data_IF_597120480553
#
_entry.id   IF_597120480553
#
_cell.length_a   1.000
_cell.length_b   1.000
_cell.length_c   1.000
_cell.angle_alpha   90.00
_cell.angle_beta   90.00
_cell.angle_gamma   90.00
#
_symmetry.space_group_name_H-M   'P 1'
#
loop_
_entity.id
_entity.type
_entity.pdbx_description
1 polymer ?
#
# COMPACT_ATOMS: atom_id res chain seq x y z
N UNK A 1 20.27 35.65 -44.39
CA UNK A 1 19.72 34.21 -44.40
C UNK A 1 19.56 33.87 -43.05
N UNK A 2 18.02 33.65 -42.07
CA UNK A 2 18.53 32.71 -41.27
C UNK A 2 18.12 31.67 -40.97
N UNK A 3 19.15 30.85 -40.52
CA UNK A 3 18.75 29.72 -40.49
C UNK A 3 17.94 29.16 -38.70
N UNK A 4 16.81 28.91 -38.68
CA UNK A 4 16.37 28.44 -38.04
C UNK A 4 15.79 27.39 -38.50
N UNK A 5 15.59 26.41 -37.22
CA UNK A 5 15.52 24.52 -37.51
C UNK A 5 16.64 23.72 -37.89
N UNK A 6 17.65 23.43 -36.57
CA UNK A 6 18.10 22.52 -36.75
C UNK A 6 16.82 21.90 -35.25
N UNK A 7 16.22 21.00 -35.57
CA UNK A 7 15.21 20.13 -34.66
C UNK A 7 16.56 19.02 -34.17
N UNK A 8 17.23 19.29 -33.44
CA UNK A 8 18.26 17.97 -33.07
C UNK A 8 17.29 16.87 -31.91
N UNK A 9 16.78 16.03 -32.59
CA UNK A 9 16.84 14.72 -32.07
C UNK A 9 16.65 14.55 -30.37
N UNK A 10 15.42 14.26 -29.83
CA UNK A 10 15.03 13.88 -28.38
C UNK A 10 13.69 14.32 -28.35
N UNK A 11 12.43 13.39 -28.09
CA UNK A 11 11.55 13.62 -27.96
C UNK A 11 10.58 14.70 -26.15
N UNK A 12 11.73 16.07 -26.37
CA UNK A 12 11.43 16.19 -25.02
C UNK A 12 10.86 17.68 -25.70
N UNK A 13 9.83 18.14 -25.05
CA UNK A 13 8.84 19.53 -24.90
C UNK A 13 9.92 20.51 -23.98
N UNK A 14 10.56 21.45 -25.38
CA UNK A 14 11.24 22.13 -25.16
C UNK A 14 10.65 23.74 -24.52
N UNK A 15 9.54 23.92 -24.85
CA UNK A 15 8.79 25.03 -24.66
C UNK A 15 7.58 25.21 -23.36
N UNK A 16 7.20 26.74 -22.87
CA UNK A 16 6.43 26.10 -22.10
C UNK A 16 4.81 25.62 -21.92
N UNK A 17 4.58 25.86 -23.08
CA UNK A 17 3.40 24.82 -23.49
C UNK A 17 3.54 23.54 -23.44
N UNK A 18 4.06 23.08 -24.11
CA UNK A 18 4.83 21.43 -24.44
C UNK A 18 4.67 21.34 -22.64
N UNK A 19 5.67 21.62 -21.86
CA UNK A 19 6.10 21.70 -20.49
C UNK A 19 5.08 21.25 -19.64
N UNK A 20 3.96 22.10 -19.71
CA UNK A 20 3.05 22.15 -19.18
C UNK A 20 1.77 21.07 -19.51
N UNK A 21 1.55 20.64 -20.82
CA UNK A 21 0.58 20.12 -21.48
C UNK A 21 0.98 19.02 -20.99
N UNK A 22 2.15 18.32 -20.83
CA UNK A 22 3.26 17.47 -20.61
C UNK A 22 2.66 16.52 -19.36
N UNK A 23 3.12 18.07 -18.46
CA UNK A 23 2.56 17.74 -16.77
C UNK A 23 1.15 17.76 -16.40
N UNK A 24 0.30 18.41 -17.00
CA UNK A 24 -0.99 18.25 -16.77
C UNK A 24 -1.50 16.74 -17.69
N UNK A 25 -0.94 16.41 -18.88
CA UNK A 25 -1.51 14.78 -19.09
C UNK A 25 -0.73 13.88 -17.92
N UNK A 26 0.34 14.29 -17.12
CA UNK A 26 1.39 13.45 -16.94
C UNK A 26 0.06 13.14 -15.11
N UNK A 27 -0.24 14.36 -14.18
CA UNK A 27 -1.00 14.49 -13.73
C UNK A 27 -2.29 13.15 -13.95
N UNK A 28 -2.92 13.58 -14.86
CA UNK A 28 -4.28 13.39 -15.38
C UNK A 28 -4.30 11.49 -15.00
N UNK A 29 -3.30 10.91 -15.94
CA UNK A 29 -2.93 9.95 -15.57
C UNK A 29 -2.37 8.69 -14.39
N UNK A 30 -1.79 9.80 -13.96
CA UNK A 30 -1.13 9.30 -12.37
C UNK A 30 -2.84 9.24 -11.27
N UNK A 31 -3.82 10.38 -11.52
CA UNK A 31 -5.01 10.57 -10.88
C UNK A 31 -5.98 9.35 -11.39
N UNK A 32 -5.99 9.26 -12.50
CA UNK A 32 -6.74 7.54 -13.45
C UNK A 32 -6.47 6.91 -12.66
N UNK A 33 -5.22 6.28 -12.07
CA UNK A 33 -5.14 5.53 -11.71
C UNK A 33 -5.71 5.50 -10.06
N UNK A 34 -5.48 6.46 -9.88
CA UNK A 34 -6.48 6.10 -8.31
C UNK A 34 -7.94 6.02 -8.64
N UNK A 35 -8.99 5.86 -9.57
CA UNK A 35 -10.01 5.38 -9.89
C UNK A 35 -10.47 4.18 -9.60
N UNK A 36 -9.54 3.79 -8.43
CA UNK A 36 -9.66 2.70 -7.36
C UNK A 36 -10.69 3.00 -5.94
N UNK A 37 -11.34 4.24 -5.93
CA UNK A 37 -12.04 4.83 -5.43
C UNK A 37 -10.99 5.41 -4.26
N UNK A 38 -10.54 5.84 -4.59
CA UNK A 38 -8.88 6.95 -3.74
C UNK A 38 -9.34 8.61 -4.16
N UNK A 39 -10.13 8.98 -5.34
CA UNK A 39 -9.91 10.59 -6.03
C UNK A 39 -10.32 11.18 -4.78
N UNK A 40 -11.69 10.88 -4.33
CA UNK A 40 -12.21 11.62 -3.15
C UNK A 40 -11.13 11.54 -2.22
N UNK A 41 -10.37 10.78 -1.59
CA UNK A 41 -9.13 10.68 -0.59
C UNK A 41 -7.85 11.38 -1.07
N UNK A 42 -7.60 12.29 -1.80
CA UNK A 42 -6.85 13.10 -2.33
C UNK A 42 -6.84 14.31 -1.57
N UNK A 43 -5.64 14.91 -0.64
CA UNK A 43 -5.72 15.62 0.19
C UNK A 43 -4.71 16.61 -0.25
N UNK A 44 -4.01 16.29 -1.24
CA UNK A 44 -3.09 16.99 -2.00
C UNK A 44 -2.23 16.14 -3.20
N UNK A 45 -1.58 17.29 -3.95
CA UNK A 45 -0.41 17.33 -5.01
C UNK A 45 1.14 17.89 -4.73
N UNK A 46 1.56 17.12 -4.49
CA UNK A 46 3.52 17.42 -4.85
C UNK A 46 4.01 17.39 -5.66
N UNK A 47 4.35 18.83 -6.92
CA UNK A 47 5.16 18.11 -7.80
C UNK A 47 6.57 18.43 -7.80
N UNK A 48 7.40 17.99 -8.23
CA UNK A 48 8.75 17.79 -7.59
C UNK A 48 9.82 18.33 -9.22
N UNK A 49 10.44 19.02 -8.78
CA UNK A 49 10.99 19.82 -10.25
C UNK A 49 12.84 19.38 -10.33
N UNK A 50 13.15 18.75 -10.97
CA UNK A 50 15.09 18.97 -11.24
C UNK A 50 15.14 19.04 -12.49
N UNK A 51 15.47 20.30 -13.21
CA UNK A 51 15.66 20.92 -13.66
C UNK A 51 17.33 21.33 -14.13
N UNK A 52 17.87 21.86 -14.66
CA UNK A 52 18.65 22.64 -15.08
C UNK A 52 18.75 23.61 -14.60
N UNK A 53 19.68 24.63 -13.62
CA UNK A 53 19.71 26.00 -13.89
C UNK A 53 19.48 26.99 -14.98
N UNK A 54 19.99 26.30 -16.12
CA UNK A 54 19.42 26.95 -17.46
C UNK A 54 18.01 26.73 -17.62
N UNK A 55 17.16 26.05 -17.61
CA UNK A 55 15.96 25.83 -18.36
C UNK A 55 14.62 25.92 -16.99
N UNK A 56 14.96 26.57 -16.08
CA UNK A 56 14.46 26.45 -14.56
C UNK A 56 13.56 27.54 -14.60
N UNK A 57 13.31 29.33 -15.65
CA UNK A 57 12.46 29.61 -15.96
C UNK A 57 11.49 29.24 -17.23
N UNK A 58 11.49 28.42 -17.90
CA UNK A 58 10.60 27.68 -18.74
C UNK A 58 9.92 26.71 -18.05
N UNK A 59 10.33 26.16 -17.23
CA UNK A 59 9.39 25.06 -15.41
C UNK A 59 8.78 25.98 -14.96
N UNK A 60 9.15 27.02 -14.42
CA UNK A 60 8.53 28.11 -13.64
C UNK A 60 7.35 29.04 -13.90
N UNK A 61 7.73 29.05 -15.77
CA UNK A 61 6.58 29.96 -16.57
C UNK A 61 5.63 28.10 -16.87
N UNK A 62 5.95 27.18 -17.10
CA UNK A 62 4.86 26.29 -16.93
C UNK A 62 4.09 25.40 -15.80
N UNK A 63 4.51 25.94 -14.57
CA UNK A 63 3.77 25.69 -13.46
C UNK A 63 3.53 26.69 -13.17
N UNK A 64 3.46 28.09 -13.43
CA UNK A 64 3.09 29.40 -12.75
C UNK A 64 3.18 29.35 -11.31
N UNK A 65 4.60 29.27 -11.37
CA UNK A 65 5.35 29.80 -9.83
C UNK A 65 4.81 30.71 -9.37
N UNK A 66 4.16 32.21 -9.90
CA UNK A 66 4.01 33.72 -9.92
C UNK A 66 2.66 33.02 -9.13
N UNK A 67 1.87 32.66 -9.89
CA UNK A 67 0.10 32.38 -10.09
C UNK A 67 -0.06 30.88 -9.71
N UNK A 68 0.29 30.43 -8.21
CA UNK A 68 -0.02 28.67 -8.50
C UNK A 68 -1.49 28.36 -8.60
N UNK A 69 -2.56 29.03 -8.06
CA UNK A 69 -3.60 28.74 -8.16
C UNK A 69 -4.42 28.86 -9.81
N UNK A 70 -3.74 29.40 -10.80
CA UNK A 70 -3.79 28.94 -12.53
C UNK A 70 -3.65 27.40 -12.46
N UNK A 71 -2.72 26.37 -12.13
CA UNK A 71 -1.96 25.35 -12.34
C UNK A 71 -3.04 24.28 -11.54
N UNK A 72 -3.48 24.86 -10.31
CA UNK A 72 -4.35 24.33 -9.34
C UNK A 72 -5.82 23.99 -10.36
N UNK A 73 -6.06 25.45 -10.57
CA UNK A 73 -7.58 25.11 -11.62
C UNK A 73 -7.82 24.56 -12.71
N UNK A 74 -6.38 24.33 -13.65
CA UNK A 74 -6.14 23.27 -14.64
C UNK A 74 -6.38 22.05 -14.44
N UNK A 75 -5.61 21.64 -13.36
CA UNK A 75 -5.67 20.04 -12.81
C UNK A 75 -7.06 19.61 -12.04
N UNK A 76 -7.56 20.72 -11.15
CA UNK A 76 -9.40 20.86 -11.13
C UNK A 76 -9.81 20.43 -11.92
N UNK A 77 -10.17 21.32 -13.22
CA UNK A 77 -11.20 21.25 -14.43
C UNK A 77 -10.82 19.74 -15.07
N UNK A 78 -9.37 19.23 -15.23
CA UNK A 78 -9.43 18.09 -15.52
C UNK A 78 -9.76 17.21 -14.69
N UNK A 79 -10.04 16.77 -13.28
CA UNK A 79 -10.91 15.64 -12.72
C UNK A 79 -12.06 16.19 -12.56
N UNK A 80 -12.37 17.83 -12.56
CA UNK A 80 -14.42 17.58 -13.10
C UNK A 80 -13.98 16.30 -14.37
N UNK A 81 -13.58 17.13 -15.67
CA UNK A 81 -13.77 16.43 -16.95
C UNK A 81 -13.78 15.35 -17.41
N UNK A 82 -13.23 14.05 -16.12
CA UNK A 82 -12.49 12.86 -16.38
C UNK A 82 -13.32 12.04 -14.83
N UNK A 83 -13.99 12.92 -14.44
CA UNK A 83 -14.58 12.48 -13.09
C UNK A 83 -13.99 11.70 -12.15
N UNK A 84 -12.50 12.12 -11.73
CA UNK A 84 -11.63 11.50 -10.52
C UNK A 84 -11.83 12.02 -9.37
N UNK A 85 -13.05 12.82 -9.17
CA UNK A 85 -13.12 12.66 -7.95
C UNK A 85 -12.42 13.66 -6.75
N UNK A 86 -11.51 14.39 -7.51
CA UNK A 86 -10.27 15.20 -6.53
C UNK A 86 -11.46 16.31 -5.84
N UNK A 87 -11.14 16.21 -4.58
CA UNK A 87 -11.69 17.46 -3.63
C UNK A 87 -11.79 18.53 -3.83
N UNK A 88 -12.70 19.42 -3.38
CA UNK A 88 -12.11 21.30 -3.97
C UNK A 88 -10.75 21.43 -2.89
N UNK A 89 -11.61 21.14 -1.84
CA UNK A 89 -10.16 21.63 -1.22
C UNK A 89 -8.67 21.21 -0.59
N UNK A 90 -8.27 20.27 -2.22
CA UNK A 90 -6.76 19.56 -1.80
C UNK A 90 -5.63 20.93 -2.22
N UNK A 91 -4.78 20.72 -1.51
CA UNK A 91 -3.53 21.79 -1.57
C UNK A 91 -2.83 20.76 -2.87
N UNK A 92 -1.84 22.04 -3.13
CA UNK A 92 -1.21 22.04 -4.40
C UNK A 92 0.54 22.72 -3.81
N UNK A 93 1.40 21.61 -4.23
CA UNK A 93 2.59 22.14 -3.26
C UNK A 93 3.59 21.65 -4.82
N UNK A 94 4.28 22.93 -5.18
CA UNK A 94 5.29 22.70 -6.03
C UNK A 94 7.06 22.71 -5.64
N UNK A 95 7.92 22.46 -5.88
CA UNK A 95 9.12 22.57 -5.03
C UNK A 95 9.80 22.11 -6.72
N UNK A 96 11.43 23.17 -6.57
CA UNK A 96 12.73 22.79 -7.16
C UNK A 96 13.45 22.71 -6.51
N UNK A 97 15.08 21.85 -7.09
CA UNK A 97 15.89 21.51 -6.43
C UNK A 97 15.69 20.58 -5.44
N UNK A 98 14.67 19.87 -5.03
CA UNK A 98 14.25 19.03 -3.88
C UNK A 98 14.60 17.57 -4.37
N UNK A 99 14.90 16.49 -3.63
CA UNK A 99 15.32 15.06 -3.94
C UNK A 99 14.14 14.28 -4.35
N UNK A 100 13.59 13.80 -5.29
CA UNK A 100 11.94 13.06 -5.68
C UNK A 100 12.44 12.14 -4.15
N UNK A 101 11.18 12.11 -3.45
CA UNK A 101 10.90 11.10 -2.79
C UNK A 101 10.70 9.54 -3.48
N UNK A 102 11.29 8.53 -2.76
CA UNK A 102 10.93 7.12 -3.05
C UNK A 102 9.51 6.85 -3.59
N UNK A 103 8.28 7.32 -3.18
CA UNK A 103 7.30 7.14 -2.94
C UNK A 103 6.85 8.18 -4.15
N UNK A 104 7.51 8.88 -5.00
CA UNK A 104 6.77 10.00 -5.99
C UNK A 104 7.21 9.38 -6.99
N UNK A 105 6.30 9.35 -8.34
CA UNK A 105 5.83 8.79 -9.53
C UNK A 105 6.77 9.74 -10.71
N UNK A 106 8.07 9.42 -11.11
CA UNK A 106 9.05 9.99 -11.98
C UNK A 106 8.19 10.34 -13.40
N UNK A 107 8.05 11.29 -14.01
CA UNK A 107 7.67 11.63 -15.26
C UNK A 107 9.23 10.71 -16.22
N UNK A 108 8.56 9.89 -17.36
CA UNK A 108 10.01 9.28 -18.09
C UNK A 108 10.39 10.30 -18.86
N UNK A 109 9.74 11.26 -19.38
CA UNK A 109 10.43 12.07 -20.49
C UNK A 109 10.62 13.74 -19.80
N UNK A 110 10.33 13.87 -18.59
CA UNK A 110 11.42 15.20 -17.82
C UNK A 110 11.52 14.80 -16.45
N UNK A 111 12.17 16.07 -15.85
CA UNK A 111 12.69 15.70 -14.65
C UNK A 111 11.46 16.41 -13.94
N UNK A 112 10.73 15.13 -13.62
CA UNK A 112 9.45 15.82 -12.88
C UNK A 112 9.19 14.72 -12.28
N UNK A 113 9.22 15.09 -11.13
CA UNK A 113 8.13 13.28 -10.15
C UNK A 113 7.05 14.40 -9.82
N UNK A 114 5.76 13.63 -9.44
CA UNK A 114 4.67 13.88 -9.02
C UNK A 114 4.19 12.58 -7.68
N UNK A 115 4.02 13.39 -6.47
CA UNK A 115 3.49 12.75 -5.22
C UNK A 115 2.17 13.34 -5.08
N UNK A 116 1.13 11.63 -5.02
CA UNK A 116 -0.11 12.15 -4.21
C UNK A 116 -0.72 11.93 -2.72
N UNK A 117 -1.00 12.78 -2.07
CA UNK A 117 -0.95 12.83 -0.55
C UNK A 117 -2.50 12.25 -0.61
N UNK A 118 -2.70 11.19 -0.33
CA UNK A 118 -4.23 10.76 0.35
C UNK A 118 -3.90 10.78 1.78
N UNK A 119 -5.60 10.53 2.34
CA UNK A 119 -5.73 9.89 3.55
C UNK A 119 -4.88 8.49 3.61
N UNK A 120 -4.88 8.17 3.03
CA UNK A 120 -4.26 6.79 3.27
C UNK A 120 -2.50 6.39 2.29
N UNK A 121 -1.88 7.54 1.78
CA UNK A 121 -0.76 7.86 1.18
C UNK A 121 0.30 8.31 2.41
N UNK A 122 0.62 7.25 3.43
CA UNK A 122 1.08 7.54 4.46
C UNK A 122 2.99 7.24 3.23
N UNK A 123 3.50 8.04 3.26
CA UNK A 123 4.80 7.67 3.26
C UNK A 123 5.43 6.39 4.32
N UNK A 124 6.08 5.73 2.99
CA UNK A 124 6.12 4.20 3.15
C UNK A 124 6.36 3.57 5.09
N UNK A 125 4.75 3.37 4.94
CA UNK A 125 4.61 2.77 6.47
C UNK A 125 5.37 1.49 6.75
N UNK A 126 6.15 2.02 7.11
CA UNK A 126 7.26 0.77 7.89
C UNK A 126 6.48 0.44 9.20
N UNK A 127 5.46 -0.75 9.12
CA UNK A 127 5.03 -0.89 10.29
C UNK A 127 4.90 -2.22 10.55
N UNK A 128 5.63 -2.22 12.13
CA UNK A 128 5.78 -3.31 12.60
C UNK A 128 4.74 -4.18 13.48
N UNK A 129 4.24 -5.68 13.58
CA UNK A 129 3.05 -6.14 14.22
C UNK A 129 3.79 -6.95 15.05
N UNK A 130 3.21 -7.37 16.15
CA UNK A 130 3.84 -9.01 16.75
C UNK A 130 2.61 -9.68 16.85
N UNK A 131 2.36 -10.86 16.83
CA UNK A 131 1.66 -12.06 16.54
C UNK A 131 2.02 -12.65 17.89
N UNK A 132 1.06 -13.34 18.65
CA UNK A 132 1.55 -13.81 20.33
C UNK A 132 0.65 -15.36 20.09
N UNK A 133 0.71 -16.36 20.76
CA UNK A 133 0.11 -17.30 20.86
C UNK A 133 -0.79 -16.66 22.32
N UNK A 134 -1.82 -16.73 22.63
CA UNK A 134 -2.63 -16.69 23.73
C UNK A 134 -3.09 -18.34 23.99
N UNK A 135 -3.29 -19.30 23.01
CA UNK A 135 -3.69 -20.54 23.27
C UNK A 135 -2.93 -21.47 22.00
N UNK A 136 -2.92 -22.93 22.40
CA UNK A 136 -2.25 -23.30 21.93
C UNK A 136 -0.66 -23.51 22.16
N UNK A 137 0.15 -24.15 21.16
CA UNK A 137 1.47 -23.75 21.20
C UNK A 137 2.58 -24.05 20.04
N UNK A 138 3.10 -22.72 19.73
CA UNK A 138 3.73 -22.17 18.92
C UNK A 138 5.02 -22.72 19.19
N UNK A 139 6.32 -22.85 17.81
CA UNK A 139 7.65 -22.44 18.06
C UNK A 139 7.91 -21.24 18.63
N UNK A 140 7.70 -20.24 18.70
CA UNK A 140 7.84 -18.82 19.38
C UNK A 140 6.64 -18.21 20.41
N UNK A 141 6.91 -18.06 21.26
CA UNK A 141 5.84 -17.31 22.21
C UNK A 141 5.39 -15.95 21.19
N UNK A 142 5.83 -15.53 20.83
CA UNK A 142 5.81 -14.15 20.03
C UNK A 142 6.77 -14.12 18.34
N UNK A 143 6.04 -13.01 17.40
CA UNK A 143 6.31 -13.27 15.85
C UNK A 143 6.54 -11.99 16.14
N UNK A 144 7.28 -11.59 15.07
CA UNK A 144 7.81 -9.94 14.81
C UNK A 144 7.46 -10.47 13.41
N UNK A 145 6.70 -9.09 12.57
CA UNK A 145 5.88 -9.01 11.29
C UNK A 145 6.30 -7.76 10.61
N UNK A 146 6.61 -7.45 9.27
CA UNK A 146 6.56 -5.91 8.96
C UNK A 146 5.92 -6.46 7.37
N UNK A 147 5.80 -4.40 7.28
CA UNK A 147 4.74 -4.30 5.96
C UNK A 147 6.28 -4.40 5.19
N UNK A 148 6.96 -4.64 5.18
CA UNK A 148 8.11 -5.26 4.11
C UNK A 148 8.30 -6.68 3.50
N UNK A 149 8.18 -7.24 4.91
CA UNK A 149 8.10 -9.09 5.39
C UNK A 149 7.31 -9.60 4.18
N UNK A 150 5.95 -9.37 2.76
CA UNK A 150 5.22 -9.89 2.67
C UNK A 150 4.35 -10.87 3.16
N UNK A 151 4.23 -12.23 2.98
CA UNK A 151 3.37 -13.25 3.29
C UNK A 151 3.87 -13.53 4.67
N UNK A 152 2.75 -13.96 5.54
CA UNK A 152 3.33 -14.70 6.94
C UNK A 152 2.36 -15.32 7.12
N UNK A 153 3.20 -17.08 6.78
CA UNK A 153 2.27 -18.14 6.47
C UNK A 153 2.04 -18.80 7.97
N UNK A 154 0.77 -19.32 8.74
CA UNK A 154 0.05 -20.15 9.32
C UNK A 154 0.07 -21.38 9.25
N UNK A 155 0.14 -21.73 10.13
CA UNK A 155 -0.11 -23.49 9.95
C UNK A 155 0.35 -24.63 10.95
N UNK A 156 0.11 -25.83 10.63
CA UNK A 156 0.89 -26.88 11.64
C UNK A 156 2.10 -27.05 10.73
N UNK A 157 3.16 -27.36 11.59
CA UNK A 157 4.06 -27.67 11.55
C UNK A 157 5.17 -26.87 10.56
N UNK A 158 6.65 -26.45 10.94
CA UNK A 158 7.04 -25.62 9.92
C UNK A 158 7.22 -25.88 8.51
N UNK A 159 7.85 -27.06 8.21
CA UNK A 159 7.50 -27.75 6.71
C UNK A 159 6.36 -28.26 6.60
N UNK A 160 5.50 -27.79 5.93
CA UNK A 160 4.26 -28.63 5.82
C UNK A 160 4.13 -28.82 4.47
N UNK A 161 4.46 -30.29 3.87
CA UNK A 161 3.50 -30.93 2.47
C UNK A 161 2.53 -30.56 2.13
N UNK A 162 2.30 -30.01 0.99
CA UNK A 162 0.58 -29.70 0.35
C UNK A 162 0.46 -31.05 -0.18
N UNK A 163 -0.95 -31.39 -0.68
CA UNK A 163 -1.69 -32.25 -1.21
C UNK A 163 -1.02 -32.69 -2.37
N UNK A 164 -0.09 -31.85 -2.92
CA UNK A 164 0.63 -31.81 -4.34
C UNK A 164 1.89 -31.81 -4.45
N UNK A 165 2.30 -31.87 -3.24
CA UNK A 165 3.67 -32.46 -3.03
C UNK A 165 4.41 -31.36 -2.82
N UNK A 166 4.58 -30.39 -2.89
CA UNK A 166 5.05 -29.18 -2.53
C UNK A 166 5.30 -28.91 -1.16
N UNK A 167 6.62 -28.26 -0.68
CA UNK A 167 7.33 -27.90 0.59
C UNK A 167 6.41 -26.43 0.49
N UNK A 168 5.29 -26.24 2.12
CA UNK A 168 5.48 -24.56 2.29
C UNK A 168 6.12 -24.20 3.91
N UNK A 169 6.76 -23.40 3.49
CA UNK A 169 7.15 -23.00 5.08
C UNK A 169 6.15 -21.95 5.61
N UNK A 170 5.52 -22.53 7.07
CA UNK A 170 4.54 -21.30 8.05
C UNK A 170 6.11 -21.27 9.13
N UNK A 171 5.89 -19.27 8.88
CA UNK A 171 6.40 -18.58 9.60
C UNK A 171 5.95 -18.51 11.01
N UNK A 172 4.78 -18.91 11.26
CA UNK A 172 3.97 -18.83 12.76
C UNK A 172 3.64 -20.40 12.41
N UNK A 173 3.93 -21.49 12.82
CA UNK A 173 4.24 -22.95 13.21
C UNK A 173 3.81 -23.57 14.55
N UNK A 174 2.64 -24.38 14.03
CA UNK A 174 2.25 -25.10 15.60
C UNK A 174 3.00 -26.51 15.14
N UNK A 175 3.28 -26.75 16.05
CA UNK A 175 4.03 -28.33 15.81
C UNK A 175 3.11 -29.09 16.53
N UNK A 176 3.17 -30.33 15.22
CA UNK A 176 2.24 -31.49 15.97
C UNK A 176 2.67 -32.19 16.67
N UNK A 177 4.03 -32.32 17.03
CA UNK A 177 4.65 -33.19 18.26
C UNK A 177 4.24 -31.98 19.66
N UNK A 178 3.59 -31.11 19.90
CA UNK A 178 3.23 -30.35 20.69
C UNK A 178 2.14 -31.04 21.88
N UNK A 179 2.52 -31.29 23.07
CA UNK A 179 1.67 -31.83 24.66
C UNK A 179 0.38 -30.96 24.46
N UNK A 180 0.32 -29.54 23.35
CA UNK A 180 -1.24 -28.84 23.17
C UNK A 180 -1.61 -29.73 22.59
N UNK A 181 -2.90 -30.69 22.77
CA UNK A 181 -3.60 -31.36 21.98
C UNK A 181 -4.66 -30.11 20.73
N UNK A 182 -4.80 -29.17 21.38
CA UNK A 182 -5.52 -27.77 20.45
C UNK A 182 -4.63 -27.72 18.94
N UNK A 183 -3.04 -27.66 18.97
CA UNK A 183 -2.29 -28.23 17.49
C UNK A 183 -3.10 -28.91 16.49
N UNK A 184 -3.40 -29.78 17.03
CA UNK A 184 -3.96 -30.96 16.28
C UNK A 184 -5.32 -30.59 14.99
N UNK A 185 -6.28 -29.84 15.72
CA UNK A 185 -6.87 -29.17 14.85
C UNK A 185 -6.61 -27.98 13.90
N UNK A 186 -5.43 -27.70 14.10
CA UNK A 186 -4.68 -26.66 12.76
C UNK A 186 -4.43 -27.23 11.53
N UNK A 187 -4.66 -26.86 10.38
CA UNK A 187 -4.21 -27.41 8.85
C UNK A 187 -3.17 -27.20 9.21
N UNK A 188 -2.41 -27.79 7.77
CA UNK A 188 -1.18 -28.01 7.69
C UNK A 188 -1.04 -26.71 6.82
N UNK A 189 -1.74 -25.88 5.74
CA UNK A 189 -2.37 -25.15 5.49
C UNK A 189 -3.34 -23.97 6.27
N UNK A 190 -2.99 -23.06 6.78
CA UNK A 190 -4.42 -22.17 7.46
C UNK A 190 -4.79 -21.75 7.13
N UNK A 191 -3.55 -20.53 7.75
CA UNK A 191 -4.08 -18.84 7.25
C UNK A 191 -3.09 -17.75 7.02
N UNK A 192 -2.74 -17.21 6.66
CA UNK A 192 -1.63 -15.97 6.36
C UNK A 192 -2.13 -15.05 6.65
N UNK A 193 -1.08 -13.89 7.33
CA UNK A 193 -1.06 -12.25 7.19
C UNK A 193 -0.38 -12.21 6.40
N UNK A 194 -0.73 -10.91 5.59
CA UNK A 194 -0.12 -9.87 4.67
C UNK A 194 -0.65 -8.39 4.99
N UNK A 195 0.65 -7.43 4.83
CA UNK A 195 0.38 -6.08 4.39
C UNK A 195 -0.06 -6.11 3.09
N UNK A 196 -1.46 -4.94 3.24
CA UNK A 196 -2.37 -4.34 2.32
C UNK A 196 -2.04 -2.94 1.80
N UNK A 197 -0.84 -2.53 1.09
CA UNK A 197 -0.37 -1.29 0.40
C UNK A 197 -1.02 -0.57 0.84
N UNK A 198 -2.18 -0.92 0.15
CA UNK A 198 -3.99 -0.01 0.05
C UNK A 198 -4.03 0.69 1.23
N UNK A 199 -4.32 0.06 2.18
CA UNK A 199 -5.37 0.22 3.15
C UNK A 199 -4.65 0.24 4.32
N UNK A 200 -3.28 0.13 4.19
CA UNK A 200 -2.02 0.17 4.98
C UNK A 200 -2.18 -0.14 6.53
N UNK A 201 -2.58 -1.98 6.33
CA UNK A 201 -2.80 -2.67 7.56
C UNK A 201 -3.01 -4.07 7.17
N UNK A 202 -2.08 -4.84 8.14
CA UNK A 202 -1.99 -5.72 7.86
C UNK A 202 -3.67 -6.78 7.87
N UNK A 203 -3.52 -7.85 7.31
CA UNK A 203 -4.79 -8.16 6.98
C UNK A 203 -4.42 -9.74 6.90
N UNK A 204 -5.94 -10.45 8.05
CA UNK A 204 -5.42 -12.14 7.68
C UNK A 204 -6.65 -12.40 7.21
N UNK A 205 -5.80 -13.52 6.15
CA UNK A 205 -6.83 -14.55 4.64
C UNK A 205 -6.58 -16.05 5.35
N UNK A 206 -7.93 -16.74 5.43
CA UNK A 206 -7.97 -18.18 5.33
C UNK A 206 -7.11 -18.42 4.08
N UNK A 207 -6.77 -20.04 4.46
CA UNK A 207 -6.26 -20.63 3.24
C UNK A 207 -7.07 -21.88 3.48
N UNK A 208 -6.85 -22.90 2.30
CA UNK A 208 -7.76 -23.82 2.41
C UNK A 208 -8.05 -24.71 3.17
N UNK A 209 -7.33 -24.97 4.03
CA UNK A 209 -7.29 -25.85 5.56
C UNK A 209 -7.97 -24.98 6.60
N UNK A 210 -8.04 -23.94 6.44
CA UNK A 210 -8.82 -22.79 7.45
C UNK A 210 -10.10 -21.93 6.94
N UNK A 211 -10.84 -22.85 5.31
CA UNK A 211 -12.47 -22.73 5.28
C UNK A 211 -13.07 -23.46 5.42
N UNK A 212 -14.37 -23.44 5.89
CA UNK A 212 -15.05 -24.36 6.13
C UNK A 212 -15.28 -25.35 4.95
N UNK A 213 -15.86 -27.02 5.08
CA UNK A 213 -16.39 -27.10 6.63
C UNK A 213 -15.32 -27.25 7.41
N UNK A 214 -14.14 -27.36 7.41
CA UNK A 214 -12.97 -27.98 8.24
C UNK A 214 -12.23 -27.01 9.01
N UNK A 215 -12.14 -27.13 10.14
CA UNK A 215 -11.22 -25.85 11.06
C UNK A 215 -11.15 -24.41 10.71
N UNK A 216 -12.04 -23.65 11.34
CA UNK A 216 -12.26 -21.98 10.48
C UNK A 216 -11.46 -21.12 10.97
N UNK A 217 -10.96 -20.23 10.06
CA UNK A 217 -10.52 -18.55 10.57
C UNK A 217 -11.38 -18.05 11.31
N UNK A 218 -11.27 -17.74 12.35
CA UNK A 218 -12.10 -16.24 12.97
C UNK A 218 -11.20 -15.27 13.41
N UNK A 219 -11.74 -14.28 13.09
CA UNK A 219 -11.37 -12.81 13.58
C UNK A 219 -12.49 -12.66 14.99
N UNK A 220 -11.91 -12.02 15.77
CA UNK A 220 -12.46 -11.62 17.12
C UNK A 220 -12.26 -10.15 17.19
N UNK A 221 -13.10 -8.87 16.87
CA UNK A 221 -12.47 -7.93 17.68
C UNK A 221 -12.17 -7.63 19.02
N UNK A 222 -11.06 -6.99 19.00
CA UNK A 222 -10.74 -6.22 20.31
C UNK A 222 -11.91 -5.01 21.14
N UNK A 223 -12.39 -4.47 20.06
CA UNK A 223 -13.19 -3.44 20.48
C UNK A 223 -14.33 -3.29 20.72
N UNK A 224 -14.86 -4.45 19.85
CA UNK A 224 -16.57 -4.67 19.15
C UNK A 224 -17.11 -5.71 19.82
N UNK A 225 -15.88 -7.20 20.43
CA UNK A 225 -16.05 -8.38 20.76
C UNK A 225 -16.57 -9.29 19.39
N UNK A 226 -16.94 -9.01 18.26
CA UNK A 226 -17.57 -8.92 17.33
C UNK A 226 -17.01 -10.20 16.66
N UNK A 227 -17.31 -11.43 16.16
CA UNK A 227 -16.97 -12.46 15.68
C UNK A 227 -17.00 -12.63 14.16
N UNK A 228 -16.19 -12.35 12.88
CA UNK A 228 -16.26 -12.56 11.62
C UNK A 228 -15.33 -13.88 11.34
N UNK A 229 -16.66 -14.63 11.04
CA UNK A 229 -15.98 -16.18 10.34
C UNK A 229 -15.10 -15.93 8.69
N UNK A 230 -13.82 -16.34 8.51
CA UNK A 230 -13.78 -15.73 7.32
C UNK A 230 -14.27 -17.36 6.08
N UNK A 231 -14.94 -17.42 5.16
CA UNK A 231 -15.01 -18.18 4.55
C UNK A 231 -14.66 -18.36 3.06
N UNK A 232 -13.63 -17.09 2.67
CA UNK A 232 -13.49 -17.81 1.04
C UNK A 232 -11.53 -17.15 1.55
N UNK A 233 -10.89 -17.56 0.50
CA UNK A 233 -9.30 -17.98 0.34
C UNK A 233 -8.68 -16.14 0.12
N UNK A 234 -9.78 -15.55 -0.81
CA UNK A 234 -9.49 -14.09 -1.53
C UNK A 234 -10.40 -13.30 -0.41
N UNK A 235 -10.99 -13.15 0.18
CA UNK A 235 -11.43 -12.10 1.09
C UNK A 235 -10.63 -12.07 2.48
N UNK A 236 -9.71 -11.29 2.67
CA UNK A 236 -8.81 -10.80 3.84
C UNK A 236 -9.32 -10.01 4.71
N UNK A 237 -9.49 -10.31 5.91
CA UNK A 237 -10.44 -9.23 7.28
C UNK A 237 -9.03 -8.04 7.58
N UNK A 238 -9.15 -6.97 8.04
CA UNK A 238 -8.23 -5.97 8.63
C UNK A 238 -7.61 -6.60 10.12
N UNK A 239 -7.00 -6.37 10.95
CA UNK A 239 -6.20 -6.72 11.82
C UNK A 239 -6.18 -5.13 12.67
N UNK A 240 -7.01 -5.15 13.98
CA UNK A 240 -6.72 -3.51 14.62
C UNK A 240 -5.92 -4.01 15.97
N UNK A 241 -5.57 -3.42 16.61
CA UNK A 241 -4.56 -3.69 18.09
C UNK A 241 -5.65 -4.91 19.16
N UNK A 242 -4.72 -5.80 19.17
CA UNK A 242 -5.80 -6.70 20.52
C UNK A 242 -6.74 -7.16 19.59
N UNK A 243 -6.94 -7.64 18.65
CA UNK A 243 -7.41 -8.57 17.49
C UNK A 243 -7.02 -10.00 17.86
N UNK A 244 -8.05 -10.80 18.30
CA UNK A 244 -8.23 -12.39 18.27
C UNK A 244 -8.44 -13.11 16.82
N UNK A 245 -7.45 -13.75 16.54
CA UNK A 245 -6.97 -14.95 14.91
C UNK A 245 -7.60 -16.20 15.94
N UNK A 246 -8.50 -16.81 15.90
CA UNK A 246 -8.85 -18.10 16.65
C UNK A 246 -9.00 -18.79 15.30
N UNK A 247 -7.88 -20.36 15.19
CA UNK A 247 -7.79 -21.24 14.48
C UNK A 247 -8.15 -22.12 14.90
N UNK A 248 -8.76 -22.97 13.78
CA UNK A 248 -9.64 -24.41 13.76
C UNK A 248 -10.75 -23.90 15.49
N UNK A 249 -10.47 -24.77 16.01
CA UNK A 249 -11.83 -24.84 17.23
C UNK A 249 -11.36 -24.08 18.53
N UNK A 250 -9.74 -23.63 18.97
CA UNK A 250 -9.57 -23.71 20.05
C UNK A 250 -8.28 -22.94 19.86
N UNK A 251 -7.45 -22.55 18.77
CA UNK A 251 -6.05 -22.00 19.53
C UNK A 251 -6.32 -20.48 18.79
N UNK A 252 -6.00 -19.47 19.23
CA UNK A 252 -5.70 -18.09 19.47
C UNK A 252 -4.47 -17.36 19.63
N UNK A 253 -4.78 -16.79 18.21
CA UNK A 253 -3.17 -15.71 18.54
C UNK A 253 -3.97 -14.55 18.55
N UNK A 254 -3.12 -13.56 19.80
CA UNK A 254 -3.62 -12.34 19.32
C UNK A 254 -2.69 -11.19 18.78
N UNK A 255 -3.23 -10.46 17.80
CA UNK A 255 -2.50 -9.27 16.85
C UNK A 255 -2.49 -8.08 18.00
N UNK A 256 -1.13 -7.01 17.70
CA UNK A 256 -0.70 -6.19 18.71
C UNK A 256 0.30 -5.38 17.47
N UNK A 257 -0.07 -3.59 17.53
CA UNK A 257 -0.27 -2.80 16.05
C UNK A 257 1.38 -2.06 16.78
N UNK A 258 2.12 -2.19 16.60
CA UNK A 258 3.41 -1.05 16.87
C UNK A 258 3.64 0.15 15.52
N UNK A 259 2.53 1.15 16.15
CA UNK A 259 2.47 2.24 15.01
C UNK A 259 4.10 3.13 15.26
N UNK A 260 4.94 2.64 14.54
CA UNK A 260 6.71 3.50 14.36
C UNK A 260 5.85 5.03 14.18
N UNK A 261 5.64 5.41 14.95
CA UNK A 261 5.52 7.43 15.58
C UNK A 261 7.04 7.90 14.58
N UNK A 262 7.19 7.94 13.54
CA UNK A 262 8.19 9.24 13.58
C UNK A 262 7.49 10.03 13.36
N UNK A 263 8.31 11.12 15.19
CA UNK A 263 8.47 12.24 15.44
C UNK A 263 9.49 12.82 13.87
#
# INVERSE_FOLDING_TARGET
MFDLFKSGSGEHPDDVKGIRHALLQFVKQELQKAEGGEGANIKGLSIYINCASAERQVYEAAVFTEDPDQLKNEIQRISDDYSLDLPTNWALTISFDDAFPDDAVKMQNLPVALFVKTKTHFVKQQATAYVKALSGKTLQLSYVISSEGGKYNIGRDEKAQSDEGYFRTNHIAFPSESDDERNKYISRQHAHIEWNKNLAKFVIFADEGGIPPRNKVKLRSALTEKIVKLHATQIGQELEEGDQIILGESVVLEFSFQQQNHE
#
